data_IF_452595347735
#
_entry.id   IF_452595347735
#
_cell.length_a   1.000
_cell.length_b   1.000
_cell.length_c   1.000
_cell.angle_alpha   90.00
_cell.angle_beta   90.00
_cell.angle_gamma   90.00
#
_symmetry.space_group_name_H-M   'P 1'
#
loop_
_entity.id
_entity.type
_entity.pdbx_description
1 polymer ?
#
# COMPACT_ATOMS: atom_id res chain seq x y z
N UNK A 1 -9.28 -26.91 -26.32
CA UNK A 1 -10.90 -26.33 -25.90
C UNK A 1 -11.18 -25.34 -26.84
N UNK A 2 -12.46 -25.88 -27.49
CA UNK A 2 -13.15 -25.35 -29.17
C UNK A 2 -12.79 -23.85 -29.04
N UNK A 3 -12.93 -23.11 -29.68
CA UNK A 3 -12.92 -21.52 -29.61
C UNK A 3 -13.83 -20.91 -28.85
N UNK A 4 -15.29 -21.22 -28.80
CA UNK A 4 -16.59 -20.89 -28.62
C UNK A 4 -16.56 -20.86 -26.68
N UNK A 5 -16.11 -22.23 -26.51
CA UNK A 5 -15.67 -22.44 -24.82
C UNK A 5 -14.56 -21.21 -24.37
N UNK A 6 -13.41 -21.45 -25.19
CA UNK A 6 -12.06 -20.20 -25.08
C UNK A 6 -12.57 -19.17 -24.56
N UNK A 7 -13.17 -18.94 -23.10
CA UNK A 7 -13.57 -17.87 -22.77
C UNK A 7 -12.69 -17.70 -21.31
N UNK A 8 -12.58 -16.95 -20.91
CA UNK A 8 -11.76 -16.37 -19.66
C UNK A 8 -12.75 -14.84 -19.16
N UNK A 9 -13.22 -14.97 -18.03
CA UNK A 9 -13.86 -13.81 -17.46
C UNK A 9 -13.04 -13.72 -15.96
N UNK A 10 -12.51 -12.47 -15.48
CA UNK A 10 -11.97 -12.14 -14.15
C UNK A 10 -13.07 -11.29 -13.40
N UNK A 11 -13.43 -11.47 -11.89
CA UNK A 11 -13.58 -10.61 -11.75
C UNK A 11 -13.31 -10.21 -10.17
N UNK A 12 -12.96 -9.19 -10.01
CA UNK A 12 -12.05 -9.03 -8.85
C UNK A 12 -13.34 -8.04 -8.02
N UNK A 13 -12.91 -7.80 -6.63
CA UNK A 13 -13.83 -7.13 -5.74
C UNK A 13 -13.68 -5.59 -6.03
N UNK A 14 -15.30 -4.60 -5.57
CA UNK A 14 -15.38 -3.77 -5.65
C UNK A 14 -14.53 -2.03 -5.31
N UNK A 15 -13.37 -3.07 -4.74
CA UNK A 15 -12.13 -1.92 -4.37
C UNK A 15 -10.59 -2.24 -4.90
N UNK A 16 -10.94 -3.11 -6.35
CA UNK A 16 -9.68 -3.14 -7.12
C UNK A 16 -10.13 -2.97 -8.57
N UNK A 17 -9.14 -2.26 -9.13
CA UNK A 17 -9.53 -1.68 -10.39
C UNK A 17 -8.13 -2.50 -10.98
N UNK A 18 -9.25 -2.74 -12.54
CA UNK A 18 -7.83 -3.98 -13.34
C UNK A 18 -6.93 -2.83 -14.06
N UNK A 19 -5.55 -2.86 -14.45
CA UNK A 19 -4.73 -2.16 -14.95
C UNK A 19 -4.53 -3.11 -16.00
N UNK A 20 -5.11 -2.46 -17.34
CA UNK A 20 -4.83 -2.97 -18.72
C UNK A 20 -3.99 -3.32 -19.62
N UNK A 21 -2.67 -2.33 -19.27
CA UNK A 21 -2.01 -1.96 -19.99
C UNK A 21 -0.74 -3.37 -19.10
N UNK A 22 -1.09 -3.68 -18.73
CA UNK A 22 -0.46 -4.81 -17.33
C UNK A 22 -0.67 -5.91 -18.15
N UNK A 23 -2.01 -6.49 -18.79
CA UNK A 23 -2.22 -7.60 -19.25
C UNK A 23 -1.32 -8.25 -20.31
N UNK A 24 -0.61 -9.15 -19.81
CA UNK A 24 0.24 -10.21 -20.30
C UNK A 24 -0.29 -11.70 -20.62
N UNK A 25 0.09 -12.12 -22.26
CA UNK A 25 -1.49 -13.75 -22.28
C UNK A 25 0.33 -14.72 -22.72
N UNK A 26 0.90 -15.75 -22.52
CA UNK A 26 2.17 -16.38 -23.03
C UNK A 26 1.53 -17.87 -23.33
N UNK A 27 1.90 -18.44 -24.06
CA UNK A 27 1.78 -19.90 -24.60
C UNK A 27 2.79 -20.45 -23.48
N UNK A 28 2.21 -21.45 -22.84
CA UNK A 28 3.33 -22.41 -22.43
C UNK A 28 3.62 -24.02 -22.61
N UNK A 29 4.70 -24.47 -22.75
CA UNK A 29 5.35 -25.55 -22.47
C UNK A 29 5.66 -26.33 -21.38
N UNK A 30 5.87 -27.87 -20.88
CA UNK A 30 6.56 -28.22 -19.73
C UNK A 30 7.85 -29.07 -20.09
N UNK A 31 8.62 -29.09 -19.45
CA UNK A 31 9.92 -29.69 -19.87
C UNK A 31 9.81 -31.05 -19.88
N UNK A 32 10.47 -31.73 -19.66
CA UNK A 32 10.76 -33.61 -19.43
C UNK A 32 10.87 -33.50 -18.10
N UNK A 33 10.33 -32.24 -17.09
CA UNK A 33 10.37 -32.67 -15.45
C UNK A 33 8.95 -31.79 -15.18
N UNK A 34 8.35 -31.50 -16.14
CA UNK A 34 7.14 -30.90 -15.91
C UNK A 34 7.45 -29.44 -15.17
N UNK A 35 8.06 -29.05 -15.31
CA UNK A 35 8.58 -27.67 -14.85
C UNK A 35 8.03 -26.68 -16.21
N UNK A 36 7.31 -25.63 -15.78
CA UNK A 36 6.78 -24.67 -16.98
C UNK A 36 7.99 -24.13 -17.78
N UNK A 37 7.72 -23.68 -18.73
CA UNK A 37 8.69 -23.09 -20.02
C UNK A 37 7.47 -22.40 -21.07
N UNK A 38 7.86 -21.22 -20.50
CA UNK A 38 7.12 -19.82 -20.87
C UNK A 38 7.66 -19.46 -22.47
N UNK A 39 6.51 -19.72 -23.42
CA UNK A 39 6.73 -19.08 -24.43
C UNK A 39 6.56 -17.63 -25.05
N UNK A 40 5.92 -17.97 -26.87
CA UNK A 40 5.77 -16.46 -27.22
C UNK A 40 4.33 -15.92 -26.23
N UNK A 41 4.42 -14.66 -26.23
CA UNK A 41 3.80 -13.95 -26.13
C UNK A 41 2.34 -13.66 -27.24
N UNK A 42 1.34 -13.98 -26.77
CA UNK A 42 0.03 -13.95 -27.52
C UNK A 42 -0.38 -12.49 -27.93
N UNK A 43 -1.14 -12.30 -29.16
CA UNK A 43 -1.07 -10.73 -29.45
C UNK A 43 -2.42 -10.47 -29.74
N UNK A 44 -3.15 -9.30 -28.96
CA UNK A 44 -4.77 -8.87 -29.12
C UNK A 44 -5.08 -8.58 -30.13
N UNK A 45 -6.20 -9.04 -30.33
CA UNK A 45 -7.15 -8.63 -32.22
C UNK A 45 -6.52 -9.83 -32.98
N UNK A 46 -5.16 -10.68 -32.46
CA UNK A 46 -4.85 -11.62 -33.68
C UNK A 46 -5.06 -13.49 -32.95
N UNK A 47 -4.94 -13.21 -31.28
CA UNK A 47 -5.11 -14.69 -31.11
C UNK A 47 -5.90 -14.19 -29.85
N UNK A 48 -6.49 -13.61 -29.51
CA UNK A 48 -7.86 -13.37 -28.24
C UNK A 48 -7.84 -11.58 -28.39
N UNK A 49 -9.26 -11.48 -27.56
CA UNK A 49 -9.78 -10.10 -27.56
C UNK A 49 -9.87 -9.88 -26.17
N UNK A 50 -9.81 -9.00 -25.40
CA UNK A 50 -10.16 -8.58 -24.08
C UNK A 50 -11.42 -7.85 -24.20
N UNK A 51 -12.63 -7.92 -23.13
CA UNK A 51 -13.65 -6.53 -22.89
C UNK A 51 -13.54 -6.31 -21.76
N UNK A 52 -13.42 -4.87 -21.22
CA UNK A 52 -13.31 -4.62 -19.89
C UNK A 52 -14.94 -4.28 -19.55
N UNK A 53 -15.53 -4.76 -18.67
CA UNK A 53 -16.86 -4.15 -18.10
C UNK A 53 -16.69 -2.93 -17.27
N UNK A 54 -17.93 -2.55 -16.94
CA UNK A 54 -17.99 -1.09 -16.18
C UNK A 54 -17.55 -1.78 -14.68
N UNK A 55 -18.44 -2.51 -14.39
CA UNK A 55 -17.79 -3.07 -12.58
C UNK A 55 -16.41 -3.63 -12.79
N UNK A 56 -15.42 -3.17 -13.69
CA UNK A 56 -14.20 -3.38 -13.37
C UNK A 56 -13.96 -5.28 -13.48
N UNK A 57 -14.74 -5.82 -14.37
CA UNK A 57 -14.12 -7.51 -14.46
C UNK A 57 -14.06 -7.48 -16.19
N UNK A 58 -13.39 -8.02 -16.55
CA UNK A 58 -12.79 -8.42 -17.92
C UNK A 58 -12.89 -9.93 -18.18
N UNK A 59 -13.20 -9.63 -19.64
CA UNK A 59 -13.50 -11.26 -20.24
C UNK A 59 -11.86 -11.52 -21.12
N UNK A 60 -11.41 -12.15 -21.13
CA UNK A 60 -10.60 -12.95 -22.44
C UNK A 60 -11.59 -13.98 -22.89
N UNK A 61 -12.24 -13.25 -24.86
CA UNK A 61 -12.20 -14.42 -25.66
C UNK A 61 -10.75 -14.87 -26.95
N UNK A 62 -10.52 -16.11 -26.76
CA UNK A 62 -9.80 -16.77 -27.74
C UNK A 62 -9.97 -16.77 -28.63
N UNK A 63 -9.50 -16.25 -29.86
CA UNK A 63 -9.92 -15.95 -31.71
C UNK A 63 -9.52 -17.14 -31.98
N UNK A 64 -9.22 -18.45 -31.53
CA UNK A 64 -8.65 -19.87 -32.33
C UNK A 64 -8.83 -20.91 -30.78
N UNK A 65 -9.09 -22.09 -31.43
CA UNK A 65 -9.23 -23.31 -30.20
C UNK A 65 -7.95 -22.87 -29.64
N UNK A 66 -8.16 -23.35 -28.16
CA UNK A 66 -6.94 -23.19 -26.93
C UNK A 66 -6.39 -24.69 -27.36
N UNK A 67 -5.21 -25.16 -27.45
CA UNK A 67 -4.74 -26.92 -27.89
C UNK A 67 -3.81 -27.01 -26.61
N UNK A 68 -3.25 -25.94 -25.90
CA UNK A 68 -1.96 -25.85 -25.07
C UNK A 68 -2.27 -24.68 -23.65
N UNK A 69 -1.43 -25.42 -22.89
CA UNK A 69 -1.16 -24.30 -21.67
C UNK A 69 -1.40 -22.68 -21.94
N UNK A 70 -2.09 -22.07 -21.19
CA UNK A 70 -1.64 -20.10 -21.64
C UNK A 70 -1.39 -19.70 -19.77
N UNK A 71 -0.39 -18.62 -19.51
CA UNK A 71 -0.48 -17.93 -18.87
C UNK A 71 -0.84 -16.58 -18.95
N UNK A 72 -1.32 -16.05 -17.90
CA UNK A 72 -2.18 -14.91 -17.76
C UNK A 72 -1.33 -13.97 -17.00
N UNK A 73 -0.63 -12.92 -17.06
CA UNK A 73 -0.05 -12.16 -15.94
C UNK A 73 -0.98 -10.78 -16.31
N UNK A 74 -0.94 -10.03 -15.12
CA UNK A 74 -1.78 -8.76 -14.89
C UNK A 74 -1.71 -7.82 -13.23
N UNK A 75 -1.61 -7.24 -13.63
CA UNK A 75 -1.73 -6.16 -12.33
C UNK A 75 -3.56 -5.30 -12.04
N UNK A 76 -3.69 -5.24 -10.53
CA UNK A 76 -4.80 -4.67 -10.53
C UNK A 76 -4.41 -3.77 -9.15
N UNK A 77 -4.96 -3.02 -8.87
CA UNK A 77 -4.80 -1.68 -7.74
C UNK A 77 -6.19 -1.41 -6.57
N UNK A 78 -5.57 -1.56 -5.34
CA UNK A 78 -6.77 -0.90 -4.48
C UNK A 78 -6.95 0.48 -5.03
N UNK A 79 -8.48 0.83 -4.76
CA UNK A 79 -9.22 2.00 -5.06
C UNK A 79 -8.87 2.91 -4.01
N UNK A 80 -8.48 4.11 -4.24
CA UNK A 80 -8.52 5.35 -2.89
C UNK A 80 -7.58 4.82 -2.35
N UNK A 81 -7.27 5.86 -0.94
CA UNK A 81 -6.70 5.20 0.01
C UNK A 81 -6.42 4.45 1.24
N UNK A 82 -5.88 3.78 1.18
CA UNK A 82 -5.90 2.28 2.16
C UNK A 82 -5.80 3.20 3.92
N UNK A 83 -6.81 3.31 4.08
CA UNK A 83 -6.80 4.45 5.71
C UNK A 83 -6.78 3.33 6.71
N UNK A 84 -6.98 1.71 6.73
CA UNK A 84 -7.17 0.59 7.09
C UNK A 84 -7.02 -0.81 6.58
N UNK A 85 -6.82 -1.54 7.00
CA UNK A 85 -6.75 -2.93 6.48
C UNK A 85 -8.10 -3.28 5.94
N UNK A 86 -7.83 -3.22 4.44
CA UNK A 86 -9.01 -4.02 3.43
C UNK A 86 -8.75 -5.00 2.48
N UNK A 87 -10.09 -5.84 2.60
CA UNK A 87 -10.00 -7.36 2.27
C UNK A 87 -9.71 -7.17 0.68
N UNK A 88 -9.34 -8.11 0.10
CA UNK A 88 -9.21 -7.81 -1.43
C UNK A 88 -9.84 -9.25 -1.75
N UNK A 89 -10.63 -9.49 -3.09
CA UNK A 89 -11.09 -10.53 -3.61
C UNK A 89 -10.37 -10.85 -5.23
N UNK A 90 -10.39 -11.76 -5.87
CA UNK A 90 -10.50 -11.89 -7.42
C UNK A 90 -10.72 -13.48 -7.41
N UNK A 91 -11.73 -13.77 -8.55
CA UNK A 91 -12.18 -14.87 -8.57
C UNK A 91 -12.17 -14.86 -10.22
N UNK A 92 -11.74 -15.63 -10.90
CA UNK A 92 -11.75 -16.47 -12.43
C UNK A 92 -12.18 -17.36 -12.77
N UNK A 93 -13.39 -17.25 -13.68
CA UNK A 93 -13.92 -18.65 -14.11
C UNK A 93 -13.75 -18.73 -15.56
N UNK A 94 -13.49 -19.98 -16.27
CA UNK A 94 -13.49 -20.48 -17.26
C UNK A 94 -14.84 -20.97 -18.35
N UNK A 95 -14.95 -20.83 -19.71
CA UNK A 95 -16.21 -21.62 -20.07
C UNK A 95 -16.47 -22.47 -20.26
N UNK A 96 -15.59 -23.76 -19.37
CA UNK A 96 -15.71 -25.01 -19.19
C UNK A 96 -16.57 -25.09 -18.19
N UNK A 97 -16.87 -23.87 -17.58
CA UNK A 97 -17.16 -24.45 -16.09
C UNK A 97 -16.63 -24.37 -14.69
N UNK A 98 -15.24 -24.76 -14.57
CA UNK A 98 -14.23 -24.16 -13.78
C UNK A 98 -13.93 -23.13 -13.48
N UNK A 99 -13.97 -22.73 -11.93
CA UNK A 99 -13.35 -21.34 -11.43
C UNK A 99 -12.40 -21.80 -10.78
N UNK A 100 -11.83 -20.41 -10.04
CA UNK A 100 -10.83 -20.45 -9.11
C UNK A 100 -11.10 -18.85 -8.02
N UNK A 101 -10.70 -18.88 -6.74
CA UNK A 101 -11.04 -17.98 -6.37
C UNK A 101 -9.62 -17.47 -5.52
N UNK A 102 -9.09 -16.21 -5.55
CA UNK A 102 -8.06 -15.93 -4.14
C UNK A 102 -8.76 -14.42 -3.66
N UNK A 103 -7.83 -14.73 -2.33
CA UNK A 103 -8.03 -13.73 -1.75
C UNK A 103 -6.86 -12.65 -1.05
N UNK A 104 -6.87 -11.71 -0.45
CA UNK A 104 -5.90 -10.71 0.23
C UNK A 104 -6.27 -10.10 0.85
N UNK A 105 -5.30 -9.46 1.88
CA UNK A 105 -5.46 -7.63 2.49
C UNK A 105 -4.44 -6.95 2.56
N UNK A 106 -5.11 -5.92 1.82
CA UNK A 106 -4.21 -4.66 1.87
C UNK A 106 -4.29 -4.21 3.20
N UNK A 107 -2.96 -3.85 3.63
CA UNK A 107 -2.65 -3.46 4.67
C UNK A 107 -2.64 -1.41 4.75
N UNK A 108 -2.80 -0.87 6.07
CA UNK A 108 -2.62 0.30 6.29
C UNK A 108 -1.26 0.83 6.22
N UNK A 109 -0.72 1.86 5.63
CA UNK A 109 0.76 1.89 5.50
C UNK A 109 1.00 3.41 5.60
N UNK A 110 -0.19 3.88 5.55
CA UNK A 110 0.04 5.31 5.82
C UNK A 110 0.87 6.04 6.97
N UNK A 111 0.34 5.79 8.33
CA UNK A 111 1.11 6.06 9.65
C UNK A 111 1.10 4.57 10.31
N UNK A 112 2.18 4.40 10.90
CA UNK A 112 2.37 3.66 11.76
C UNK A 112 3.21 3.88 12.62
N UNK A 113 2.43 3.51 14.07
CA UNK A 113 3.46 4.10 15.59
C UNK A 113 3.45 2.67 16.34
N UNK A 114 4.87 3.22 16.75
CA UNK A 114 5.18 1.71 17.83
C UNK A 114 6.32 2.28 18.83
N UNK A 115 6.14 1.96 20.16
CA UNK A 115 6.91 2.30 21.55
C UNK A 115 8.35 1.56 20.91
N UNK A 116 9.18 2.34 21.82
CA UNK A 116 10.20 1.63 21.94
C UNK A 116 10.52 0.77 24.15
N UNK A 117 11.02 0.32 24.20
CA UNK A 117 11.14 0.04 25.50
C UNK A 117 11.47 1.21 26.32
N UNK A 118 10.65 1.04 27.53
CA UNK A 118 10.84 2.00 28.71
C UNK A 118 11.42 2.15 29.24
N UNK A 119 12.35 3.20 29.49
CA UNK A 119 13.15 3.65 30.24
C UNK A 119 12.77 4.09 31.70
N UNK A 120 12.92 3.57 32.66
CA UNK A 120 12.79 3.75 33.64
C UNK A 120 13.63 4.75 34.66
N UNK A 121 15.20 4.55 34.15
CA UNK A 121 15.93 5.21 35.08
C UNK A 121 15.80 6.80 35.13
N UNK A 122 15.81 7.44 33.45
CA UNK A 122 15.37 8.60 33.47
C UNK A 122 13.89 9.03 32.86
N UNK A 123 13.28 8.20 32.98
CA UNK A 123 11.29 8.57 33.11
C UNK A 123 11.35 8.62 31.53
N UNK A 124 11.87 7.89 30.40
CA UNK A 124 11.65 8.21 28.89
C UNK A 124 11.03 7.10 28.37
N UNK A 125 9.94 7.30 27.52
CA UNK A 125 9.57 6.15 26.54
C UNK A 125 10.28 6.77 24.67
N UNK A 126 10.71 6.13 24.22
CA UNK A 126 11.20 6.39 22.79
C UNK A 126 9.66 5.91 21.74
N UNK A 127 9.42 7.06 21.00
CA UNK A 127 8.27 6.64 19.89
C UNK A 127 8.89 6.99 18.48
N UNK A 128 8.00 5.85 17.85
CA UNK A 128 8.41 6.03 16.52
C UNK A 128 7.93 6.04 15.80
N UNK A 129 7.23 7.01 14.36
CA UNK A 129 6.75 7.07 13.55
C UNK A 129 7.00 6.79 12.08
N UNK A 130 6.53 5.43 11.40
CA UNK A 130 7.09 5.12 9.81
C UNK A 130 5.83 5.98 9.18
N UNK A 131 5.83 6.38 7.97
CA UNK A 131 4.65 7.56 7.47
C UNK A 131 4.79 8.00 6.17
N UNK A 132 3.90 7.43 5.33
CA UNK A 132 3.63 7.07 4.11
C UNK A 132 4.02 6.42 3.03
N UNK A 133 4.09 4.82 3.88
CA UNK A 133 4.99 3.97 3.31
C UNK A 133 4.14 3.56 1.31
N UNK A 134 2.97 3.87 1.45
CA UNK A 134 2.57 4.03 0.01
C UNK A 134 3.03 5.05 -0.73
N UNK A 135 3.28 5.72 -0.54
CA UNK A 135 4.53 6.66 -1.45
C UNK A 135 2.68 7.21 -1.98
N UNK A 136 2.06 7.74 -0.96
CA UNK A 136 0.73 8.43 -1.54
C UNK A 136 1.10 10.16 -1.90
N UNK A 137 0.64 10.54 -2.71
CA UNK A 137 0.99 12.24 -2.93
C UNK A 137 0.50 12.74 -2.04
N UNK A 138 1.42 13.30 -0.92
CA UNK A 138 0.87 14.08 0.01
C UNK A 138 0.72 15.76 -0.21
N UNK A 139 0.22 16.24 0.23
CA UNK A 139 0.05 17.99 0.40
C UNK A 139 -0.13 18.83 1.46
N UNK A 140 0.96 19.46 2.00
CA UNK A 140 0.81 20.28 3.30
C UNK A 140 0.33 18.95 3.98
N UNK A 141 0.91 17.72 4.58
CA UNK A 141 0.63 16.96 5.85
C UNK A 141 1.32 17.54 6.53
N UNK A 142 -0.04 17.02 7.85
CA UNK A 142 0.11 17.47 9.22
C UNK A 142 0.18 16.26 10.01
N UNK A 143 1.19 16.01 10.70
CA UNK A 143 1.08 14.60 11.58
C UNK A 143 0.86 14.89 13.21
N UNK A 144 -0.57 14.41 13.77
CA UNK A 144 -0.86 15.28 15.09
C UNK A 144 -0.81 13.67 15.64
N UNK A 145 -0.43 13.41 16.78
CA UNK A 145 -0.21 13.29 17.78
C UNK A 145 -0.50 13.84 18.99
N UNK A 146 -1.68 12.76 19.89
CA UNK A 146 -2.09 13.14 21.05
C UNK A 146 -1.89 12.33 22.45
N UNK A 147 -1.61 12.34 23.35
CA UNK A 147 -1.05 11.64 24.78
C UNK A 147 -2.56 11.67 25.72
N UNK A 148 -2.49 10.41 26.13
CA UNK A 148 -3.69 10.11 27.07
C UNK A 148 -3.23 9.37 28.08
N UNK A 149 -2.93 9.11 29.00
CA UNK A 149 -4.06 10.31 30.44
C UNK A 149 -2.89 11.81 30.16
N UNK A 150 -3.40 13.04 30.70
CA UNK A 150 -3.56 14.25 30.32
C UNK A 150 -3.62 14.73 32.13
N UNK A 151 -2.54 14.74 32.55
CA UNK A 151 -1.00 14.69 32.88
C UNK A 151 -0.47 13.31 32.01
N UNK A 152 0.26 12.98 32.01
CA UNK A 152 0.94 11.88 31.81
C UNK A 152 2.05 11.43 30.94
N UNK A 153 2.03 12.20 29.91
CA UNK A 153 3.49 12.70 28.96
C UNK A 153 3.76 13.67 28.63
N UNK A 154 4.76 14.20 28.19
CA UNK A 154 5.57 15.45 27.94
C UNK A 154 6.83 15.52 26.96
N UNK A 155 6.40 16.00 25.64
CA UNK A 155 7.75 16.11 24.88
C UNK A 155 9.19 16.20 25.75
N UNK A 156 9.99 15.50 25.57
CA UNK A 156 11.69 15.53 25.59
C UNK A 156 12.14 16.46 24.55
N UNK A 157 12.74 18.33 25.15
CA UNK A 157 12.83 19.09 24.40
C UNK A 157 14.05 18.73 22.83
N UNK A 158 13.77 19.07 21.74
CA UNK A 158 14.84 18.67 21.13
C UNK A 158 15.11 17.38 20.54
N UNK A 159 14.14 16.39 20.82
CA UNK A 159 14.12 14.95 20.60
C UNK A 159 13.49 14.08 19.25
N UNK A 160 12.75 15.05 18.79
CA UNK A 160 11.91 14.92 17.80
C UNK A 160 13.05 15.16 16.23
N UNK A 161 13.17 13.75 15.79
CA UNK A 161 14.20 13.86 14.10
C UNK A 161 12.95 13.30 13.60
N UNK A 162 13.27 13.57 12.17
CA UNK A 162 12.52 13.09 10.85
C UNK A 162 13.68 13.00 10.16
N UNK A 163 13.18 12.00 9.18
CA UNK A 163 14.45 11.41 8.03
C UNK A 163 13.51 10.66 7.29
N UNK A 164 13.21 11.49 5.93
CA UNK A 164 13.15 10.74 4.81
C UNK A 164 14.35 9.59 4.45
N UNK A 165 13.06 8.58 4.39
CA UNK A 165 13.43 7.07 3.95
C UNK A 165 13.32 6.57 2.79
N UNK A 166 12.83 7.61 1.83
CA UNK A 166 13.32 7.57 -0.01
C UNK A 166 14.35 8.07 -0.56
N UNK A 167 15.03 9.19 0.20
CA UNK A 167 16.22 10.12 -0.19
C UNK A 167 17.33 9.69 0.84
N UNK A 168 17.08 9.68 2.33
CA UNK A 168 18.10 9.18 3.05
C UNK A 168 18.35 10.54 4.60
N UNK A 169 17.69 11.84 3.32
CA UNK A 169 17.76 12.92 4.08
C UNK A 169 17.16 12.97 5.41
N UNK A 170 18.18 13.51 5.83
CA UNK A 170 17.75 14.35 7.39
C UNK A 170 16.91 15.06 7.18
N UNK A 171 15.80 15.66 8.01
CA UNK A 171 15.03 17.28 7.63
C UNK A 171 15.50 17.59 8.84
N UNK A 172 15.14 19.34 8.13
CA UNK A 172 15.72 20.34 9.16
C UNK A 172 14.41 21.04 9.84
N UNK A 173 14.01 21.00 11.12
CA UNK A 173 13.39 22.09 11.86
C UNK A 173 13.50 23.39 11.49
N UNK A 174 12.04 23.94 11.01
CA UNK A 174 11.91 25.60 10.83
C UNK A 174 12.44 25.40 8.96
N UNK A 175 12.94 24.47 8.52
CA UNK A 175 12.77 24.74 6.65
C UNK A 175 12.08 23.53 6.47
N UNK A 176 12.49 22.53 6.84
CA UNK A 176 11.70 21.04 5.86
C UNK A 176 10.49 20.53 6.77
N UNK A 177 10.62 20.83 7.82
CA UNK A 177 9.07 20.96 9.17
C UNK A 177 9.07 21.50 9.74
N UNK A 178 7.86 21.94 10.87
CA UNK A 178 7.83 22.25 11.88
C UNK A 178 6.80 21.51 13.01
N UNK A 179 7.20 22.04 14.29
CA UNK A 179 6.64 20.96 15.49
C UNK A 179 5.58 22.43 16.63
N UNK A 180 4.68 21.92 16.20
CA UNK A 180 3.90 22.57 17.92
C UNK A 180 3.22 21.96 18.59
N UNK A 181 3.98 22.08 19.72
CA UNK A 181 3.30 21.41 21.20
C UNK A 181 2.20 21.84 21.58
N UNK A 182 1.22 21.03 21.90
CA UNK A 182 -0.04 21.12 22.13
C UNK A 182 -0.52 21.11 23.52
N UNK A 183 -1.34 21.90 23.87
CA UNK A 183 -1.62 21.67 25.78
C UNK A 183 -3.08 22.38 26.04
N UNK A 184 -3.67 21.78 27.16
CA UNK A 184 -4.37 22.18 27.74
C UNK A 184 -4.67 22.85 29.00
N UNK A 185 -5.11 22.67 30.12
CA UNK A 185 -5.19 23.50 31.41
C UNK A 185 -4.53 22.44 32.39
N UNK A 186 -4.29 21.38 32.10
CA UNK A 186 -3.82 20.13 33.15
C UNK A 186 -2.09 19.87 32.51
N UNK A 187 -2.25 19.95 31.09
CA UNK A 187 -0.52 20.15 31.12
C UNK A 187 -0.26 19.80 29.12
N UNK A 188 0.77 19.08 28.63
CA UNK A 188 0.75 18.78 27.45
C UNK A 188 0.05 17.88 26.73
N UNK A 189 -0.61 18.40 25.78
CA UNK A 189 -1.67 16.80 25.62
C UNK A 189 -0.83 16.54 24.04
N UNK A 190 0.28 16.76 23.15
CA UNK A 190 0.22 16.17 22.13
C UNK A 190 1.23 17.23 21.46
N UNK A 191 1.05 16.73 19.77
CA UNK A 191 1.99 18.04 19.20
C UNK A 191 1.69 17.91 17.53
N UNK A 192 2.00 18.70 16.84
CA UNK A 192 1.32 19.11 15.51
C UNK A 192 2.63 18.88 14.92
N UNK A 193 3.28 18.23 13.73
CA UNK A 193 4.25 18.27 13.10
C UNK A 193 3.57 18.64 11.42
N UNK A 194 4.25 19.97 10.82
CA UNK A 194 3.77 20.23 9.46
C UNK A 194 4.95 20.27 8.43
N UNK A 195 4.85 19.33 7.52
CA UNK A 195 5.42 19.36 6.43
C UNK A 195 5.90 20.44 5.51
N UNK A 196 6.70 21.14 5.37
CA UNK A 196 6.80 22.26 4.77
C UNK A 196 8.31 22.46 3.54
N UNK A 197 8.33 23.53 2.91
CA UNK A 197 9.46 23.31 1.94
C UNK A 197 9.39 22.59 1.00
N UNK A 198 10.35 22.03 0.90
CA UNK A 198 10.76 21.09 -0.34
C UNK A 198 9.18 19.89 -0.17
N UNK A 199 8.94 19.60 1.18
CA UNK A 199 8.15 18.53 1.63
C UNK A 199 6.80 18.69 1.73
N UNK A 200 6.40 20.01 1.52
CA UNK A 200 4.69 20.38 1.16
C UNK A 200 4.07 19.88 0.05
N UNK A 201 4.93 19.43 -0.81
CA UNK A 201 4.42 18.59 -1.68
C UNK A 201 5.32 16.90 -1.80
N UNK A 202 4.95 15.89 -1.61
CA UNK A 202 6.03 15.18 -2.14
C UNK A 202 5.04 14.03 -1.67
N UNK A 203 6.07 12.85 -2.79
CA UNK A 203 5.47 11.42 -2.20
C UNK A 203 5.96 10.36 -1.40
N UNK A 204 7.13 11.46 -0.54
CA UNK A 204 8.53 10.75 0.01
C UNK A 204 7.49 9.91 0.97
N UNK A 205 8.58 9.13 1.56
CA UNK A 205 8.19 8.06 3.31
C UNK A 205 9.12 8.34 4.62
N UNK A 206 8.96 8.69 5.32
CA UNK A 206 9.08 9.41 6.15
C UNK A 206 9.86 8.54 7.44
N UNK A 207 10.62 8.56 8.62
CA UNK A 207 10.26 7.86 9.73
C UNK A 207 10.94 9.65 11.04
N UNK A 208 9.70 9.39 11.69
CA UNK A 208 9.55 10.45 12.82
C UNK A 208 10.17 9.56 14.20
N UNK A 209 10.99 10.23 14.78
CA UNK A 209 11.15 9.59 16.05
C UNK A 209 11.34 10.89 17.10
N UNK A 210 10.44 10.18 18.42
CA UNK A 210 11.14 11.53 19.30
C UNK A 210 10.92 10.85 20.74
N UNK A 211 11.53 10.76 21.62
CA UNK A 211 11.26 10.66 23.51
C UNK A 211 9.67 11.67 24.35
N UNK A 212 9.51 11.41 25.16
CA UNK A 212 8.56 11.53 26.17
C UNK A 212 9.25 11.31 27.57
N UNK A 213 9.05 12.18 28.09
CA UNK A 213 9.11 11.82 30.01
C UNK A 213 7.62 11.08 30.11
N UNK A 214 7.43 10.08 31.03
CA UNK A 214 6.26 9.61 32.11
C UNK A 214 6.38 10.02 33.09
N UNK A 215 5.50 10.43 33.34
CA UNK A 215 5.06 9.99 35.03
C UNK A 215 4.71 9.55 35.72
N UNK A 216 5.24 8.88 37.13
CA UNK A 216 4.68 7.78 37.57
C UNK A 216 4.11 8.00 38.85
N UNK A 217 3.31 8.64 38.88
CA UNK A 217 2.09 8.90 40.33
C UNK A 217 0.81 8.39 40.22
#
# INVERSE_FOLDING_TARGET
>A
IPKDQAVITDTMGDNLTFEPDSLHLYSVTFDDKGNEVVGAELVEGKDYKVVINDDGSFVIDFLHDVTGAVKIDYKTKVDGIVEGDVAVNNRVDVGTGQHSEGDGTANQQNIIKNTGAVDYQNSTIGWTLAVNQNNYLMENAVITDTYEPVPGLTMVPNSLVVKDTTTGAQLTLGKDYMVEITRNAEGETGFKLSFMGAYAKTSDAFYVTYNTFFDVT
#
